data_IF_023137327023
#
_entry.id   IF_023137327023
#
_cell.length_a   1.000
_cell.length_b   1.000
_cell.length_c   1.000
_cell.angle_alpha   90.00
_cell.angle_beta   90.00
_cell.angle_gamma   90.00
#
_symmetry.space_group_name_H-M   'P 1'
#
loop_
_entity.id
_entity.type
_entity.pdbx_description
1 polymer ?
#
# COMPACT_ATOMS: atom_id res chain seq x y z
N UNK A 1 2.56 -17.08 4.02
CA UNK A 1 1.34 -17.74 4.34
C UNK A 1 0.16 -16.93 4.24
N UNK A 2 0.39 -15.87 5.34
CA UNK A 2 -0.48 -14.92 5.97
C UNK A 2 -0.62 -13.71 5.11
N UNK A 3 0.11 -13.82 3.99
CA UNK A 3 -0.35 -12.62 3.13
C UNK A 3 -1.32 -13.22 1.87
N UNK A 4 -0.56 -14.41 1.18
CA UNK A 4 -1.98 -14.82 0.50
C UNK A 4 -3.66 -14.69 1.01
N UNK A 5 -3.79 -14.89 2.43
CA UNK A 5 -4.84 -14.85 2.71
C UNK A 5 -5.97 -13.06 2.81
N UNK A 6 -5.09 -12.76 2.10
CA UNK A 6 -5.66 -10.89 1.83
C UNK A 6 -5.96 -10.71 0.44
N UNK A 7 -5.72 -11.22 -0.29
CA UNK A 7 -6.00 -11.30 -2.09
C UNK A 7 -7.61 -11.54 -2.24
N UNK A 8 -7.93 -12.44 -1.56
CA UNK A 8 -9.63 -12.23 -2.01
C UNK A 8 -10.39 -11.07 -1.72
N UNK A 9 -10.05 -10.22 -0.50
CA UNK A 9 -10.78 -9.69 0.35
C UNK A 9 -9.98 -7.97 -0.90
N UNK A 10 -8.39 -8.45 -0.98
CA UNK A 10 -7.97 -7.18 -2.11
C UNK A 10 -9.19 -6.73 -3.11
N UNK A 11 -9.15 -8.16 -4.18
CA UNK A 11 -9.91 -7.87 -5.24
C UNK A 11 -11.45 -7.54 -5.06
N UNK A 12 -11.84 -7.60 -4.07
CA UNK A 12 -13.03 -7.18 -4.43
C UNK A 12 -13.02 -5.42 -4.40
N UNK A 13 -12.21 -4.99 -3.18
CA UNK A 13 -11.90 -3.76 -3.11
C UNK A 13 -11.50 -3.04 -4.83
N UNK A 14 -10.66 -3.52 -5.68
CA UNK A 14 -10.36 -3.49 -6.42
C UNK A 14 -11.31 -3.29 -7.57
N UNK A 15 -12.34 -4.43 -7.34
CA UNK A 15 -13.30 -4.48 -8.20
C UNK A 15 -14.59 -3.33 -8.21
N UNK A 16 -14.42 -2.64 -6.71
CA UNK A 16 -15.80 -1.96 -6.74
C UNK A 16 -14.99 -0.48 -6.82
N UNK A 17 -13.72 -0.44 -7.01
CA UNK A 17 -13.08 1.14 -7.34
C UNK A 17 -13.30 1.07 -8.80
N UNK A 18 -12.96 -0.29 -9.31
CA UNK A 18 -12.81 0.06 -10.66
C UNK A 18 -13.96 0.13 -11.53
N UNK A 19 -15.08 -0.39 -11.27
CA UNK A 19 -16.58 -0.39 -11.22
C UNK A 19 -17.27 1.35 -11.19
N UNK A 20 -16.38 1.85 -10.35
CA UNK A 20 -16.72 3.23 -9.90
C UNK A 20 -15.82 4.23 -10.61
N UNK A 21 -14.42 4.02 -11.33
CA UNK A 21 -13.46 4.28 -12.06
C UNK A 21 -13.02 5.21 -10.98
N UNK A 22 -12.60 5.34 -9.76
CA UNK A 22 -11.65 6.03 -8.83
C UNK A 22 -10.53 5.49 -9.16
N UNK A 23 -9.45 6.29 -8.94
CA UNK A 23 -8.24 5.82 -8.88
C UNK A 23 -7.84 4.99 -8.48
N UNK A 24 -6.77 3.97 -9.21
CA UNK A 24 -5.99 3.16 -8.31
C UNK A 24 -4.60 3.35 -8.77
N UNK A 25 -3.87 2.99 -7.52
CA UNK A 25 -2.39 3.04 -7.10
C UNK A 25 -1.74 1.86 -6.76
N UNK A 26 -0.97 1.08 -7.32
CA UNK A 26 -0.17 0.01 -7.22
C UNK A 26 0.72 0.61 -6.50
N UNK A 27 1.55 0.15 -5.34
CA UNK A 27 2.75 0.74 -5.13
C UNK A 27 3.94 -0.85 -5.15
N UNK A 28 4.90 -1.30 -5.21
CA UNK A 28 6.48 -1.82 -5.00
C UNK A 28 7.45 -1.10 -4.50
N UNK A 29 8.26 -2.22 -3.60
CA UNK A 29 9.28 -1.55 -3.29
C UNK A 29 10.64 -2.03 -4.09
N UNK A 30 11.05 -1.50 -4.68
CA UNK A 30 12.71 -2.37 -5.68
C UNK A 30 13.62 -0.98 -5.28
N UNK A 31 14.98 -1.69 -5.78
CA UNK A 31 15.93 -0.76 -5.89
C UNK A 31 16.52 -1.06 -6.63
N UNK A 32 17.41 0.15 -7.05
CA UNK A 32 18.79 0.20 -8.22
C UNK A 32 20.45 0.03 -7.29
N UNK A 33 21.05 -0.87 -8.41
CA UNK A 33 22.45 -0.46 -7.81
C UNK A 33 23.43 0.70 -7.93
N UNK A 34 23.56 1.84 -7.05
CA UNK A 34 24.42 2.64 -7.20
C UNK A 34 25.90 2.17 -6.91
N UNK A 35 26.54 2.75 -7.57
CA UNK A 35 28.15 2.81 -7.71
C UNK A 35 28.48 1.05 -7.52
N UNK A 36 27.94 0.36 -8.23
CA UNK A 36 28.53 -1.22 -7.83
C UNK A 36 27.60 -2.13 -6.65
N UNK A 37 27.69 -1.33 -5.66
CA UNK A 37 27.65 -2.17 -4.41
C UNK A 37 26.22 -1.62 -3.20
N UNK A 38 25.80 -0.37 -4.10
CA UNK A 38 24.93 0.20 -2.94
C UNK A 38 23.89 0.71 -3.35
N UNK A 39 22.53 0.22 -2.60
CA UNK A 39 21.20 0.58 -3.05
C UNK A 39 20.75 2.12 -2.94
N UNK A 40 19.82 2.37 -3.88
CA UNK A 40 19.51 3.30 -3.77
C UNK A 40 18.59 4.32 -2.81
N UNK A 41 18.04 3.12 -1.78
CA UNK A 41 17.33 2.92 -0.67
C UNK A 41 17.64 3.89 0.53
N UNK A 42 19.04 4.35 0.52
CA UNK A 42 19.90 4.74 2.25
C UNK A 42 19.96 4.14 2.85
N UNK A 43 19.65 4.29 4.24
CA UNK A 43 19.67 3.90 5.65
C UNK A 43 18.88 2.54 5.91
N UNK A 44 17.45 2.86 4.88
CA UNK A 44 16.53 2.00 4.85
C UNK A 44 16.85 0.68 4.31
N UNK A 45 17.69 0.83 3.40
CA UNK A 45 18.01 -0.23 2.77
C UNK A 45 19.32 -1.21 3.57
N UNK A 46 19.80 -0.79 4.77
CA UNK A 46 20.21 -2.00 5.91
C UNK A 46 19.51 -2.82 6.69
N UNK A 47 18.04 -2.08 6.35
CA UNK A 47 17.35 -2.78 7.18
C UNK A 47 16.46 -3.69 6.70
N UNK A 48 16.25 -3.85 5.44
CA UNK A 48 15.32 -4.88 4.55
C UNK A 48 16.11 -6.14 3.65
N UNK A 49 15.13 -6.66 3.33
CA UNK A 49 16.02 -7.85 2.58
C UNK A 49 16.55 -7.77 1.66
N UNK A 50 17.64 -6.47 0.80
CA UNK A 50 17.67 -5.91 -0.35
C UNK A 50 17.83 -7.05 -1.10
N UNK A 51 18.71 -8.01 -0.81
CA UNK A 51 18.63 -9.21 -1.93
C UNK A 51 17.49 -9.45 -3.00
N UNK A 52 16.44 -9.52 -2.61
CA UNK A 52 15.49 -9.41 -3.27
C UNK A 52 14.59 -8.70 -3.82
N UNK A 53 15.05 -7.30 -3.44
CA UNK A 53 14.29 -6.25 -3.84
C UNK A 53 14.77 -5.52 -5.13
N UNK A 54 15.80 -5.97 -5.70
CA UNK A 54 16.49 -5.77 -6.98
C UNK A 54 14.97 -5.52 -8.02
N UNK A 55 15.46 -4.20 -8.75
CA UNK A 55 14.50 -3.94 -9.98
C UNK A 55 14.85 -5.30 -11.16
N UNK A 56 13.72 -5.71 -11.53
CA UNK A 56 13.30 -6.84 -12.24
C UNK A 56 13.53 -7.82 -11.59
N UNK A 57 13.59 -8.12 -10.48
CA UNK A 57 13.31 -9.34 -9.83
C UNK A 57 11.72 -9.59 -10.10
N UNK A 58 10.97 -11.01 -9.84
CA UNK A 58 9.24 -11.10 -10.24
C UNK A 58 9.28 -11.05 -8.82
N UNK A 59 9.98 -11.04 -7.55
CA UNK A 59 9.93 -10.45 -6.15
C UNK A 59 9.39 -8.94 -5.89
N UNK A 60 9.29 -8.22 -6.68
CA UNK A 60 9.15 -6.81 -7.03
C UNK A 60 8.10 -6.55 -7.46
N UNK A 61 7.57 -7.89 -8.41
CA UNK A 61 6.37 -7.25 -9.19
C UNK A 61 5.22 -7.14 -8.54
N UNK A 62 4.10 -6.65 -9.31
CA UNK A 62 2.49 -7.20 -8.70
C UNK A 62 2.27 -8.15 -8.80
N UNK A 63 1.73 -8.76 -8.08
CA UNK A 63 1.29 -10.13 -7.93
C UNK A 63 -0.01 -9.92 -9.50
N UNK A 64 0.44 -11.08 -10.18
CA UNK A 64 -0.83 -11.51 -10.91
C UNK A 64 -2.36 -11.49 -10.56
N UNK A 65 -2.63 -12.21 -9.30
CA UNK A 65 -3.61 -12.72 -9.05
C UNK A 65 -4.36 -11.09 -8.95
N UNK A 66 -3.82 -10.04 -8.81
CA UNK A 66 -4.30 -9.01 -8.65
C UNK A 66 -4.84 -8.22 -10.05
N UNK A 67 -4.58 -8.90 -10.97
CA UNK A 67 -5.31 -8.81 -12.38
C UNK A 67 -5.09 -7.09 -12.51
N UNK A 68 -4.15 -6.33 -12.35
CA UNK A 68 -3.93 -4.91 -12.46
C UNK A 68 -3.67 -4.80 -14.26
N UNK A 69 -4.18 -4.03 -13.87
CA UNK A 69 -4.75 -3.09 -16.03
C UNK A 69 -3.42 -2.17 -15.94
N UNK A 70 -3.51 -2.30 -17.28
CA UNK A 70 -2.19 -1.00 -18.11
C UNK A 70 -2.49 0.17 -17.69
N UNK A 71 -3.63 0.47 -17.33
CA UNK A 71 -4.10 2.30 -17.26
C UNK A 71 -4.15 2.44 -15.72
N UNK A 72 -3.86 1.65 -15.05
CA UNK A 72 -3.49 1.40 -13.24
C UNK A 72 -1.69 1.54 -13.22
N UNK A 73 -1.84 2.83 -12.17
CA UNK A 73 -0.41 3.57 -12.40
C UNK A 73 0.30 2.46 -11.12
N UNK A 74 1.98 2.48 -11.65
CA UNK A 74 2.68 1.49 -10.12
C UNK A 74 3.88 2.50 -9.76
N UNK A 75 3.57 3.11 -8.58
CA UNK A 75 4.70 3.74 -8.04
C UNK A 75 5.86 2.78 -7.79
N UNK A 76 7.05 2.85 -7.57
CA UNK A 76 7.97 2.24 -7.39
C UNK A 76 8.98 2.90 -6.21
N UNK A 77 8.51 2.53 -4.66
CA UNK A 77 8.88 3.59 -3.99
C UNK A 77 10.20 3.01 -3.19
N UNK A 78 11.30 3.76 -2.53
CA UNK A 78 12.76 3.52 -2.31
C UNK A 78 12.66 3.67 -0.65
N UNK A 79 11.25 4.09 -0.25
CA UNK A 79 11.08 4.06 1.57
C UNK A 79 9.53 2.90 1.87
N UNK A 80 9.79 3.44 3.13
CA UNK A 80 8.88 2.25 3.43
C UNK A 80 7.39 3.12 3.34
N UNK A 81 7.12 4.09 3.43
CA UNK A 81 6.07 4.67 3.02
C UNK A 81 5.76 5.02 1.45
N UNK A 82 4.46 4.96 0.93
CA UNK A 82 3.98 4.98 -0.45
C UNK A 82 4.59 6.80 -0.57
N UNK A 83 4.21 7.57 0.09
CA UNK A 83 4.36 9.21 -0.01
C UNK A 83 5.61 9.68 0.06
N UNK A 84 6.55 9.02 0.75
CA UNK A 84 8.06 9.63 0.38
C UNK A 84 8.99 9.19 -0.37
N UNK A 85 9.57 10.27 -0.92
CA UNK A 85 10.17 10.21 -1.92
C UNK A 85 9.47 9.88 -3.41
N UNK A 86 7.89 10.05 -3.45
CA UNK A 86 7.40 9.50 -4.99
C UNK A 86 6.50 11.07 -5.27
N UNK A 87 6.12 10.38 -6.41
CA UNK A 87 4.97 11.69 -6.64
C UNK A 87 3.54 10.97 -6.59
N UNK A 88 2.99 10.58 -5.11
CA UNK A 88 2.12 10.08 -5.16
C UNK A 88 1.00 11.24 -4.63
N UNK A 89 1.69 11.60 -3.51
CA UNK A 89 0.72 13.31 -2.89
C UNK A 89 0.18 14.24 -4.40
N UNK A 90 1.05 14.23 -5.12
CA UNK A 90 0.59 15.08 -6.37
C UNK A 90 0.00 14.73 -7.43
N UNK A 91 0.05 13.41 -7.41
CA UNK A 91 -1.04 12.80 -8.24
C UNK A 91 -2.40 12.52 -7.45
N UNK A 92 -2.45 12.23 -5.98
CA UNK A 92 -3.66 12.34 -5.73
C UNK A 92 -4.72 13.39 -5.60
N UNK A 93 -3.65 14.60 -5.08
CA UNK A 93 -4.14 15.92 -5.13
C UNK A 93 -4.57 16.49 -6.92
N UNK A 94 -3.77 15.76 -7.92
CA UNK A 94 -4.49 16.56 -9.42
C UNK A 94 -5.49 15.42 -9.31
N UNK A 95 -6.18 13.99 -9.44
CA UNK A 95 -7.41 13.36 -8.89
C UNK A 95 -8.30 14.30 -8.21
N UNK A 96 -8.33 15.02 -7.43
CA UNK A 96 -8.86 15.93 -6.35
C UNK A 96 -9.41 14.46 -5.33
N UNK A 97 -8.67 13.82 -5.08
CA UNK A 97 -8.73 12.68 -3.38
C UNK A 97 -8.65 13.51 -2.63
N UNK A 98 -9.07 13.07 -1.87
CA UNK A 98 -9.05 13.88 0.05
C UNK A 98 -9.24 12.54 0.83
N UNK A 99 -9.59 11.36 -0.03
CA UNK A 99 -9.39 10.25 1.37
C UNK A 99 -8.87 8.82 0.15
N UNK A 100 -8.25 8.37 1.33
CA UNK A 100 -7.53 7.30 0.65
C UNK A 100 -7.88 6.01 1.16
N UNK A 101 -8.17 4.95 0.61
CA UNK A 101 -8.38 3.44 0.80
C UNK A 101 -6.83 2.73 0.92
N UNK A 102 -6.19 2.31 1.93
CA UNK A 102 -4.71 1.18 1.91
C UNK A 102 -5.31 0.23 2.50
N UNK A 103 -4.64 -0.71 1.27
CA UNK A 103 -4.30 -2.37 1.24
C UNK A 103 -2.78 -2.99 1.12
N UNK A 104 -2.46 -4.00 1.99
CA UNK A 104 -1.80 -4.91 1.14
C UNK A 104 -0.76 -5.33 2.53
N UNK A 105 0.59 -5.45 2.03
CA UNK A 105 1.82 -5.46 3.05
C UNK A 105 2.71 -4.15 3.43
N UNK A 106 3.75 -4.49 4.55
CA UNK A 106 3.25 -5.31 5.55
C UNK A 106 2.70 -4.13 6.68
N UNK A 107 1.71 -4.55 7.43
CA UNK A 107 0.85 -3.62 8.59
C UNK A 107 1.82 -3.42 9.36
N UNK A 108 3.29 -3.63 10.07
CA UNK A 108 4.08 -3.22 10.60
C UNK A 108 5.15 -1.71 10.21
N UNK A 109 5.23 -1.94 8.54
CA UNK A 109 6.13 -1.05 7.89
C UNK A 109 5.31 -0.24 6.54
N UNK A 110 5.14 -0.70 5.60
CA UNK A 110 4.67 0.20 4.40
C UNK A 110 3.37 0.51 4.88
N UNK A 111 2.78 0.14 5.11
CA UNK A 111 0.86 0.32 5.27
C UNK A 111 1.43 1.45 6.23
N UNK A 112 1.52 1.25 7.59
CA UNK A 112 1.65 2.14 8.67
C UNK A 112 2.22 3.36 7.94
N UNK A 113 3.49 3.25 8.07
CA UNK A 113 4.10 4.44 7.10
C UNK A 113 3.60 5.59 6.04
N UNK A 114 3.02 4.71 5.36
CA UNK A 114 1.98 5.41 4.37
C UNK A 114 0.90 6.09 4.73
N UNK A 115 -0.32 5.42 5.80
CA UNK A 115 -1.19 5.92 6.76
C UNK A 115 -0.82 7.05 7.14
N UNK A 116 0.63 7.03 8.21
CA UNK A 116 0.78 8.31 9.06
C UNK A 116 1.54 9.29 7.99
N UNK A 117 2.01 8.90 6.61
CA UNK A 117 2.47 10.37 5.84
C UNK A 117 1.26 10.61 5.19
N UNK A 118 -0.16 9.50 4.52
CA UNK A 118 -0.97 10.39 3.96
C UNK A 118 -1.93 11.17 4.79
N UNK A 119 -2.00 10.92 6.20
CA UNK A 119 -2.72 11.93 7.24
C UNK A 119 -1.71 12.69 7.54
N UNK A 120 -0.88 13.17 7.64
CA UNK A 120 -0.01 14.26 7.77
C UNK A 120 0.34 14.93 6.48
N UNK A 121 0.28 14.92 5.14
CA UNK A 121 -0.38 14.96 3.63
C UNK A 121 -1.91 15.51 3.49
N UNK A 122 -2.56 15.38 4.56
CA UNK A 122 -4.03 16.10 4.80
C UNK A 122 -5.38 15.12 4.23
N UNK A 123 -4.29 14.29 3.78
CA UNK A 123 -5.15 12.78 3.48
C UNK A 123 -6.45 12.49 4.24
N UNK A 124 -7.80 11.41 4.52
CA UNK A 124 -8.46 10.27 5.12
C UNK A 124 -7.92 9.09 5.19
N UNK A 125 -6.96 8.62 5.79
CA UNK A 125 -6.75 6.85 5.65
C UNK A 125 -8.05 6.36 5.69
N UNK A 126 -8.38 4.97 4.96
CA UNK A 126 -9.47 4.19 5.27
C UNK A 126 -8.07 3.03 5.81
N UNK A 127 -8.64 1.76 6.22
CA UNK A 127 -7.62 0.95 6.24
C UNK A 127 -8.96 -0.26 6.31
N UNK A 128 -8.79 -1.17 5.50
CA UNK A 128 -9.55 -2.52 4.67
C UNK A 128 -9.02 -3.40 6.25
N UNK A 129 -9.43 -3.58 6.72
CA UNK A 129 -8.52 -4.74 7.87
C UNK A 129 -8.45 -6.66 7.40
N UNK A 130 -9.39 -6.73 6.11
CA UNK A 130 -9.56 -8.17 5.69
C UNK A 130 -8.13 -8.10 4.82
N UNK A 131 -7.84 -6.93 4.37
CA UNK A 131 -6.66 -6.72 2.91
C UNK A 131 -5.24 -6.28 3.76
N UNK A 132 -4.99 -6.39 4.91
CA UNK A 132 -4.16 -6.16 5.48
C UNK A 132 -3.64 -7.55 5.94
N UNK A 133 -2.05 -7.69 5.25
CA UNK A 133 -1.29 -8.77 6.03
C UNK A 133 -0.14 -8.41 6.78
N UNK A 134 1.29 -9.37 7.31
CA UNK A 134 2.30 -9.17 7.67
C UNK A 134 2.76 -10.33 7.69
N UNK A 135 4.05 -10.72 8.33
CA UNK A 135 4.38 -11.96 8.29
C UNK A 135 4.47 -12.79 9.56
N UNK A 136 3.96 -11.53 11.02
CA UNK A 136 3.38 -12.08 11.94
C UNK A 136 2.02 -10.84 12.74
N UNK A 137 1.25 -12.38 12.91
CA UNK A 137 -0.37 -12.09 12.84
C UNK A 137 -0.32 -11.35 14.31
N UNK A 138 -0.02 -11.26 15.24
CA UNK A 138 0.26 -10.12 16.54
C UNK A 138 0.75 -8.43 15.71
N UNK A 139 1.09 -8.35 14.75
CA UNK A 139 2.17 -7.42 14.34
C UNK A 139 0.77 -6.62 13.31
N UNK A 140 -0.32 -7.34 12.49
CA UNK A 140 -1.30 -6.99 12.16
C UNK A 140 -2.52 -6.31 13.27
N UNK A 141 -2.30 -6.85 14.29
CA UNK A 141 -3.15 -6.44 15.36
C UNK A 141 -3.26 -5.55 16.10
N UNK A 142 -1.96 -5.61 16.42
CA UNK A 142 -0.83 -4.14 17.35
C UNK A 142 -1.42 -2.83 16.60
N UNK A 143 -1.01 -2.82 15.08
CA UNK A 143 -0.52 -2.03 14.09
C UNK A 143 -2.33 -1.14 13.58
N UNK A 144 -2.86 -2.08 13.76
CA UNK A 144 -4.56 -1.93 12.85
C UNK A 144 -5.23 -1.14 14.14
N UNK A 145 -4.67 -1.68 15.35
CA UNK A 145 -4.85 -1.13 16.67
C UNK A 145 -4.54 0.63 16.49
N UNK A 146 -3.36 0.44 16.69
CA UNK A 146 -2.54 1.85 16.53
C UNK A 146 -3.05 3.13 15.77
N UNK A 147 -3.07 2.55 14.36
CA UNK A 147 -3.45 2.90 13.08
C UNK A 147 -5.38 3.83 13.10
N UNK A 148 -6.55 2.98 13.75
CA UNK A 148 -7.23 3.21 14.02
C UNK A 148 -7.75 4.32 15.17
N UNK A 149 -6.66 3.88 16.31
CA UNK A 149 -6.51 5.37 17.70
C UNK A 149 -6.06 6.19 17.13
N UNK A 150 -5.07 6.78 16.27
CA UNK A 150 -3.95 8.12 15.88
C UNK A 150 -4.30 8.01 14.72
N UNK A 151 -4.68 7.71 13.52
CA UNK A 151 -3.85 7.75 11.94
C UNK A 151 -5.25 7.81 10.88
N UNK A 152 -6.16 7.00 11.36
CA UNK A 152 -7.07 6.61 10.11
C UNK A 152 -8.32 5.95 10.91
N UNK A 153 -8.65 5.29 9.85
CA UNK A 153 -10.14 4.41 10.26
C UNK A 153 -10.00 3.35 9.79
N UNK A 154 -9.87 2.52 10.68
CA UNK A 154 -10.12 0.63 10.50
C UNK A 154 -11.01 -0.13 10.21
N UNK A 155 -11.77 -0.30 8.88
CA UNK A 155 -13.28 -0.61 8.54
C UNK A 155 -12.95 -1.85 8.06
N UNK A 156 -14.21 -2.83 8.15
CA UNK A 156 -14.42 -3.84 8.13
C UNK A 156 -14.64 -4.07 6.50
N UNK A 157 -14.15 -4.67 5.55
CA UNK A 157 -14.08 -4.89 4.21
C UNK A 157 -15.65 -4.41 3.54
N UNK A 158 -16.61 -5.28 4.15
CA UNK A 158 -17.91 -4.89 3.94
C UNK A 158 -18.43 -3.56 4.26
N UNK A 159 -18.16 -2.38 5.10
CA UNK A 159 -18.67 -1.57 5.09
C UNK A 159 -17.91 -0.41 3.98
N UNK A 160 -16.81 -0.61 3.82
CA UNK A 160 -16.02 -0.42 2.30
C UNK A 160 -16.76 -0.47 1.19
N UNK A 161 -17.37 -1.89 1.06
CA UNK A 161 -18.19 -2.00 -0.23
C UNK A 161 -19.55 -1.39 -0.25
N UNK A 162 -20.11 -1.74 0.78
CA UNK A 162 -21.43 -1.10 0.85
C UNK A 162 -21.24 0.46 1.07
N UNK A 163 -20.26 1.60 1.57
CA UNK A 163 -20.21 2.59 0.98
C UNK A 163 -19.82 2.91 -0.44
N UNK A 164 -19.06 2.50 -1.07
CA UNK A 164 -18.93 2.00 -2.59
C UNK A 164 -20.42 2.26 -3.57
N UNK A 165 -20.70 1.12 -2.89
CA UNK A 165 -22.58 1.08 -3.57
C UNK A 165 -23.48 2.08 -3.34
N UNK A 166 -23.37 2.79 -2.35
CA UNK A 166 -24.21 3.69 -2.58
C UNK A 166 -24.31 5.03 -2.77
N UNK A 167 -22.33 5.40 -3.08
CA UNK A 167 -22.29 6.90 -3.36
C UNK A 167 -21.71 6.61 -4.73
#
# INVERSE_FOLDING_TARGET
ENMDNILPATKEVLSAFRARGLPIVFTTTAYDVVMGEHTDMGLWGKKIPTEVLKRGSELVEIDERLERREDEIVIVKKQASAFRGTNLNSYLNSCGVDTIVVTGTTASACVRATVEDGIADGFRPIIVKECIGDRVAGAVEWNLFDIDAKFGDVEPLQSVLDHLRQN
#
